data_IF_798448729456
#
_entry.id   IF_798448729456
#
_cell.length_a   1.000
_cell.length_b   1.000
_cell.length_c   1.000
_cell.angle_alpha   90.00
_cell.angle_beta   90.00
_cell.angle_gamma   90.00
#
_symmetry.space_group_name_H-M   'P 1'
#
loop_
_entity.id
_entity.type
_entity.pdbx_description
1 polymer ?
#
# COMPACT_ATOMS: atom_id res chain seq x y z
N UNK A 1 12.24 -4.77 21.22
CA UNK A 1 12.53 -4.94 20.14
C UNK A 1 14.00 -4.17 19.70
N UNK A 2 14.32 -5.35 18.48
CA UNK A 2 16.31 -4.99 18.01
C UNK A 2 17.27 -5.34 18.99
N UNK A 3 17.39 -6.50 19.00
CA UNK A 3 18.84 -7.01 18.92
C UNK A 3 19.16 -7.73 17.98
N UNK A 4 20.17 -7.68 17.10
CA UNK A 4 20.97 -8.14 15.63
C UNK A 4 20.14 -8.07 14.51
N UNK A 5 20.52 -6.86 13.53
CA UNK A 5 20.43 -6.82 12.43
C UNK A 5 21.76 -6.11 12.09
N UNK A 6 22.85 -7.59 12.01
CA UNK A 6 24.08 -7.59 11.52
C UNK A 6 24.27 -8.14 10.07
N UNK A 7 23.27 -8.26 9.13
CA UNK A 7 23.95 -8.48 7.96
C UNK A 7 23.39 -7.39 7.08
N UNK A 8 24.75 -7.00 6.27
CA UNK A 8 25.06 -5.91 5.38
C UNK A 8 23.82 -6.48 3.85
N UNK A 9 23.64 -7.44 3.96
CA UNK A 9 22.20 -7.70 3.19
C UNK A 9 20.68 -7.60 3.54
N UNK A 10 20.71 -7.18 4.43
CA UNK A 10 19.21 -7.02 5.10
C UNK A 10 19.32 -5.35 4.86
N UNK A 11 20.13 -4.35 5.24
CA UNK A 11 19.96 -3.34 5.05
C UNK A 11 19.87 -2.37 4.11
N UNK A 12 20.95 -3.36 2.74
CA UNK A 12 20.33 -3.00 1.11
C UNK A 12 18.81 -3.30 0.59
N UNK A 13 18.00 -4.49 1.32
CA UNK A 13 16.72 -4.46 0.70
C UNK A 13 15.82 -3.79 1.40
N UNK A 14 16.13 -3.66 2.90
CA UNK A 14 14.91 -2.54 3.22
C UNK A 14 15.45 -0.64 2.65
N UNK A 15 16.45 -0.70 2.19
CA UNK A 15 16.86 0.63 2.05
C UNK A 15 15.78 0.50 0.20
N UNK A 16 15.91 -0.18 -0.47
CA UNK A 16 15.16 -0.54 -1.44
C UNK A 16 13.71 -0.56 -1.45
N UNK A 17 13.21 -0.56 -0.65
CA UNK A 17 11.49 -0.60 -0.27
C UNK A 17 11.20 0.87 0.18
N UNK A 18 11.90 1.18 0.99
CA UNK A 18 11.93 2.74 1.54
C UNK A 18 12.04 3.58 0.10
N UNK A 19 13.32 3.31 -0.59
CA UNK A 19 13.59 4.07 -1.72
C UNK A 19 12.04 3.89 -2.75
N UNK A 20 11.45 3.04 -3.27
CA UNK A 20 10.52 2.47 -4.29
C UNK A 20 9.05 3.38 -3.82
N UNK A 21 8.85 3.69 -2.18
CA UNK A 21 8.00 4.08 -1.51
C UNK A 21 7.83 5.76 -2.00
N UNK A 22 9.28 6.26 -1.38
CA UNK A 22 9.40 7.92 -1.79
C UNK A 22 9.33 8.17 -3.48
N UNK A 23 9.85 7.20 -4.55
CA UNK A 23 9.41 7.35 -5.43
C UNK A 23 8.06 7.28 -6.04
N UNK A 24 7.36 6.14 -5.47
CA UNK A 24 5.70 6.19 -5.46
C UNK A 24 5.32 7.56 -5.03
N UNK A 25 5.46 8.34 -4.30
CA UNK A 25 5.13 9.94 -3.88
C UNK A 25 4.47 9.35 -2.46
N UNK A 26 4.68 8.05 -1.63
CA UNK A 26 4.70 8.10 0.14
C UNK A 26 5.76 9.54 0.52
N UNK A 27 4.51 9.72 1.53
CA UNK A 27 5.34 11.04 2.56
C UNK A 27 5.88 9.93 3.45
N UNK A 28 7.21 10.66 4.07
CA UNK A 28 8.09 9.71 4.97
C UNK A 28 7.52 9.67 6.28
N UNK A 29 6.15 10.33 6.56
CA UNK A 29 5.73 9.77 7.96
C UNK A 29 5.14 8.54 7.44
N UNK A 30 3.90 8.11 6.64
CA UNK A 30 3.44 7.42 6.27
C UNK A 30 4.45 6.19 5.76
N UNK A 31 5.51 6.37 5.70
CA UNK A 31 6.50 4.73 5.22
C UNK A 31 7.13 4.46 6.35
N UNK A 32 7.38 5.34 7.45
CA UNK A 32 7.86 5.28 8.90
C UNK A 32 6.65 4.88 9.69
N UNK A 33 5.15 5.23 9.44
CA UNK A 33 4.46 4.61 10.18
C UNK A 33 3.75 2.85 9.89
N UNK A 34 4.19 2.59 8.52
CA UNK A 34 3.70 1.49 7.87
C UNK A 34 5.09 0.44 8.03
N UNK A 35 5.67 0.88 8.41
CA UNK A 35 7.04 -0.05 8.90
C UNK A 35 6.91 -0.41 10.29
N UNK A 36 6.88 0.62 10.94
CA UNK A 36 6.42 0.32 12.77
C UNK A 36 5.23 -0.24 12.70
N UNK A 37 3.80 -0.26 11.88
CA UNK A 37 2.84 -1.41 11.80
C UNK A 37 3.08 -2.92 12.00
N UNK A 38 3.98 -3.02 10.05
CA UNK A 38 4.63 -4.21 9.75
C UNK A 38 5.97 -4.30 9.52
N UNK A 39 6.86 -4.21 10.85
CA UNK A 39 8.14 -4.77 10.42
C UNK A 39 8.66 -5.31 9.09
N UNK A 40 7.73 -6.38 8.53
CA UNK A 40 7.94 -7.65 7.60
C UNK A 40 8.07 -6.87 6.14
N UNK A 41 7.42 -5.66 5.77
CA UNK A 41 7.55 -4.62 4.77
C UNK A 41 8.66 -4.84 4.29
N UNK A 42 9.93 -4.52 4.98
CA UNK A 42 11.67 -4.42 4.84
C UNK A 42 11.82 -5.56 4.35
N UNK A 43 11.13 -6.98 4.48
CA UNK A 43 12.02 -8.23 3.85
C UNK A 43 10.52 -8.88 2.64
N UNK A 44 9.93 -7.40 2.33
CA UNK A 44 8.16 -8.42 1.34
C UNK A 44 9.30 -8.20 -0.01
N UNK A 45 8.84 -9.26 -0.82
CA UNK A 45 9.52 -9.01 -2.41
C UNK A 45 8.89 -7.79 -2.86
N UNK A 46 10.30 -6.62 -2.99
CA UNK A 46 9.64 -5.54 -3.82
C UNK A 46 8.70 -5.74 -5.17
N UNK A 47 9.30 -6.23 -5.83
CA UNK A 47 8.98 -6.58 -7.31
C UNK A 47 8.17 -7.48 -7.41
N UNK A 48 8.00 -8.24 -6.81
CA UNK A 48 6.51 -9.20 -6.77
C UNK A 48 5.48 -9.23 -5.93
N UNK A 49 5.69 -8.49 -5.17
CA UNK A 49 4.61 -7.83 -4.07
C UNK A 49 4.01 -6.47 -4.15
N UNK A 50 4.86 -5.95 -3.90
CA UNK A 50 4.78 -4.25 -3.05
C UNK A 50 4.32 -3.61 -4.64
N UNK A 51 5.48 -3.35 -5.59
CA UNK A 51 5.18 -2.46 -7.09
C UNK A 51 3.99 -3.32 -7.33
N UNK A 52 3.86 -4.24 -8.01
CA UNK A 52 2.70 -4.86 -8.45
C UNK A 52 0.84 -4.10 -8.15
N UNK A 53 1.03 -3.57 -6.50
CA UNK A 53 -0.34 -3.68 -5.70
C UNK A 53 -0.11 -1.64 -5.74
N UNK A 54 1.06 -1.29 -6.15
CA UNK A 54 1.31 0.18 -5.78
C UNK A 54 0.53 0.58 -6.87
N UNK A 55 1.13 -0.23 -8.69
CA UNK A 55 0.82 0.27 -9.40
C UNK A 55 -0.64 0.04 -9.46
N UNK A 56 -0.90 -1.04 -9.06
CA UNK A 56 -2.45 -0.87 -9.36
C UNK A 56 -3.59 -0.47 -8.48
N UNK A 57 -3.22 0.56 -7.64
CA UNK A 57 -3.55 1.31 -7.21
C UNK A 57 -3.43 2.43 -7.53
N UNK A 58 -2.18 3.42 -8.35
CA UNK A 58 -2.10 4.52 -8.99
C UNK A 58 -3.16 4.15 -10.54
N UNK A 59 -3.15 3.00 -10.99
CA UNK A 59 -4.30 2.78 -12.27
C UNK A 59 -5.48 2.97 -11.79
N UNK A 60 -5.75 2.50 -10.64
CA UNK A 60 -7.18 3.13 -10.24
C UNK A 60 -7.79 4.24 -9.94
N UNK A 61 -6.46 5.65 -9.78
CA UNK A 61 -6.81 6.73 -9.53
C UNK A 61 -6.08 7.07 -8.89
N UNK A 62 -5.95 6.28 -7.54
CA UNK A 62 -5.17 6.72 -6.51
C UNK A 62 -3.69 7.76 -6.43
N UNK A 63 -3.76 8.87 -5.51
CA UNK A 63 -1.60 9.66 -5.75
C UNK A 63 -1.49 8.74 -4.76
N UNK A 64 -0.19 8.66 -4.60
CA UNK A 64 1.21 8.01 -4.01
C UNK A 64 0.49 8.55 -2.35
N UNK A 65 0.24 9.67 -2.09
CA UNK A 65 -0.50 9.97 -0.80
C UNK A 65 -1.12 9.60 -0.49
N UNK A 66 -1.91 8.90 -1.47
CA UNK A 66 -3.78 8.36 -0.69
C UNK A 66 -3.13 6.84 -0.30
N UNK A 67 -2.46 6.27 -0.81
CA UNK A 67 -1.64 5.05 -1.45
C UNK A 67 -0.99 4.96 0.18
N UNK A 68 0.21 5.82 0.40
CA UNK A 68 0.86 6.01 1.40
C UNK A 68 -0.07 5.37 2.38
N UNK A 69 -1.14 6.88 3.12
CA UNK A 69 -2.17 6.70 3.96
C UNK A 69 -2.65 5.28 4.01
N UNK A 70 -3.32 4.63 3.31
CA UNK A 70 -3.72 3.22 3.10
C UNK A 70 -2.72 2.22 3.68
N UNK A 71 -1.62 2.10 3.32
CA UNK A 71 -0.45 1.39 3.81
C UNK A 71 -0.31 1.88 5.35
N UNK A 72 0.05 2.94 5.95
CA UNK A 72 0.31 3.48 7.14
C UNK A 72 -0.68 3.08 7.84
N UNK A 73 -2.10 3.08 7.65
CA UNK A 73 -2.86 2.81 8.25
C UNK A 73 -3.49 1.38 8.37
N UNK A 74 -3.34 0.28 7.58
CA UNK A 74 -3.40 -0.72 7.50
C UNK A 74 -2.72 -1.51 6.20
N UNK A 75 -1.01 -1.88 6.54
CA UNK A 75 0.03 -2.93 5.89
C UNK A 75 -0.58 -4.24 5.59
N UNK A 76 -1.35 -4.65 6.36
CA UNK A 76 -1.94 -6.18 5.74
C UNK A 76 -2.46 -6.04 4.10
N UNK A 77 -3.15 -4.47 3.75
CA UNK A 77 -3.68 -4.92 2.52
C UNK A 77 -2.45 -4.99 1.14
N UNK A 78 -1.29 -5.70 2.08
CA UNK A 78 -0.20 -6.12 0.50
C UNK A 78 -0.19 -7.78 1.00
N UNK A 79 -0.83 -8.50 2.03
CA UNK A 79 -0.86 -9.42 2.93
C UNK A 79 -2.21 -10.36 2.19
N UNK A 80 -3.40 -9.49 2.00
CA UNK A 80 -4.45 -9.86 2.10
C UNK A 80 -4.63 -10.34 0.41
N UNK A 81 -5.65 -11.18 -0.41
CA UNK A 81 -5.42 -12.12 -1.74
C UNK A 81 -6.23 -10.45 -2.12
N UNK A 82 -5.25 -10.02 -2.47
CA UNK A 82 -5.65 -8.76 -3.14
C UNK A 82 -6.49 -8.73 -4.50
N UNK A 83 -6.07 -9.83 -5.65
CA UNK A 83 -6.64 -9.95 -6.56
C UNK A 83 -8.11 -10.48 -6.34
N UNK A 84 -8.36 -11.54 -5.35
CA UNK A 84 -9.66 -12.04 -5.34
C UNK A 84 -10.57 -11.19 -4.68
N UNK A 85 -9.67 -10.33 -3.62
CA UNK A 85 -10.74 -9.33 -2.27
C UNK A 85 -10.97 -8.01 -3.34
N UNK A 86 -10.23 -7.55 -3.64
CA UNK A 86 -10.09 -6.16 -3.71
C UNK A 86 -10.02 -5.56 -5.34
N UNK A 87 -9.85 -6.25 -6.08
CA UNK A 87 -9.86 -5.95 -7.67
C UNK A 87 -11.15 -6.13 -8.14
N UNK A 88 -11.95 -7.29 -7.72
CA UNK A 88 -14.19 -7.24 -7.98
C UNK A 88 -14.61 -5.80 -6.93
N UNK A 89 -14.28 -5.52 -6.07
CA UNK A 89 -14.89 -4.36 -5.38
C UNK A 89 -14.58 -2.98 -6.41
N UNK A 90 -13.35 -3.19 -6.32
CA UNK A 90 -13.22 -1.79 -7.53
C UNK A 90 -14.08 -1.83 -8.89
N UNK A 91 -13.94 -3.19 -9.60
CA UNK A 91 -14.14 -3.21 -10.33
C UNK A 91 -15.86 -2.67 -10.29
N UNK A 92 -16.64 -3.45 -9.15
CA UNK A 92 -17.99 -3.21 -8.88
C UNK A 92 -18.46 -1.72 -8.70
N UNK A 93 -17.55 -0.83 -8.12
CA UNK A 93 -17.65 0.58 -7.28
C UNK A 93 -17.69 1.40 -9.18
N UNK A 94 -16.47 1.02 -9.98
CA UNK A 94 -16.66 1.06 -10.96
C UNK A 94 -17.65 1.47 -12.28
N UNK A 95 -18.32 0.00 -11.95
CA UNK A 95 -19.62 -0.32 -13.04
C UNK A 95 -20.74 0.46 -12.48
N UNK A 96 -20.98 0.59 -11.17
CA UNK A 96 -21.80 1.14 -10.42
C UNK A 96 -22.27 2.38 -10.16
N UNK A 97 -21.17 3.24 -10.67
CA UNK A 97 -21.05 5.16 -10.96
C UNK A 97 -20.84 4.98 -12.05
N UNK A 98 -21.94 6.41 -12.34
CA UNK A 98 -21.61 6.89 -13.79
C UNK A 98 -20.03 7.40 -14.08
N UNK A 99 -19.57 8.01 -13.24
CA UNK A 99 -18.20 8.66 -13.35
C UNK A 99 -17.22 8.23 -12.52
N UNK A 100 -16.02 8.63 -13.35
CA UNK A 100 -14.74 8.01 -12.58
C UNK A 100 -14.26 8.61 -11.82
N UNK A 101 -14.15 9.93 -11.66
CA UNK A 101 -13.95 10.81 -10.26
C UNK A 101 -15.14 10.26 -9.27
N UNK A 102 -15.96 10.48 -9.35
CA UNK A 102 -16.83 9.68 -7.97
C UNK A 102 -16.56 8.01 -8.07
N UNK A 103 -16.16 7.17 -8.71
CA UNK A 103 -15.74 5.54 -8.46
C UNK A 103 -14.30 5.84 -7.89
N UNK A 104 -13.34 6.94 -7.87
CA UNK A 104 -11.95 7.02 -7.26
C UNK A 104 -12.45 7.63 -5.78
N UNK A 105 -13.30 8.16 -5.80
CA UNK A 105 -13.97 9.11 -4.43
C UNK A 105 -14.31 7.61 -3.28
N UNK A 106 -15.23 7.11 -3.94
CA UNK A 106 -15.56 5.92 -3.73
C UNK A 106 -14.31 4.23 -2.91
N UNK A 107 -13.59 4.26 -4.10
CA UNK A 107 -12.41 3.29 -3.96
C UNK A 107 -11.69 3.87 -2.78
N UNK A 108 -11.03 5.06 -2.82
CA UNK A 108 -11.15 5.89 -1.36
C UNK A 108 -10.97 5.74 -0.62
N UNK A 109 -12.96 5.61 -0.31
CA UNK A 109 -13.00 5.52 0.81
C UNK A 109 -13.65 4.03 1.61
N UNK A 110 -13.63 3.40 0.20
CA UNK A 110 -13.66 2.26 1.16
C UNK A 110 -12.44 1.96 1.82
N UNK A 111 -10.77 2.00 0.97
CA UNK A 111 -9.74 1.83 1.76
C UNK A 111 -9.87 2.71 2.80
N UNK A 112 -10.37 3.71 2.80
CA UNK A 112 -10.27 4.86 4.27
C UNK A 112 -11.17 3.89 5.29
N UNK A 113 -12.44 3.80 4.75
CA UNK A 113 -13.35 3.33 5.64
C UNK A 113 -13.52 2.14 6.54
N UNK A 114 -13.10 0.91 5.87
CA UNK A 114 -12.67 -0.43 5.96
C UNK A 114 -11.21 -0.77 6.87
N UNK A 115 -10.54 0.21 6.68
CA UNK A 115 -9.18 -0.04 7.42
C UNK A 115 -9.21 1.20 8.69
N UNK A 116 -9.67 2.28 8.49
CA UNK A 116 -9.59 3.47 10.10
C UNK A 116 -10.44 2.66 11.19
N UNK A 117 -10.95 1.28 10.96
CA UNK A 117 -12.16 0.72 12.66
C UNK A 117 -11.07 -0.06 13.20
N UNK A 118 -9.82 -0.25 13.26
CA UNK A 118 -8.83 -1.04 13.75
C UNK A 118 -7.55 -0.24 14.37
#
# INVERSE_FOLDING_TARGET
ICRRLGSRACVHKASRVIDFFRESGFKDADIKKAIKRNPRLLGARLEKTVMPRVRAFLDWGLSGVDIGRVFATNPNVLNVSFEKKIVPIVSQLRSLLPDNEKAVGSIKRFFYCSFLGQ
#
